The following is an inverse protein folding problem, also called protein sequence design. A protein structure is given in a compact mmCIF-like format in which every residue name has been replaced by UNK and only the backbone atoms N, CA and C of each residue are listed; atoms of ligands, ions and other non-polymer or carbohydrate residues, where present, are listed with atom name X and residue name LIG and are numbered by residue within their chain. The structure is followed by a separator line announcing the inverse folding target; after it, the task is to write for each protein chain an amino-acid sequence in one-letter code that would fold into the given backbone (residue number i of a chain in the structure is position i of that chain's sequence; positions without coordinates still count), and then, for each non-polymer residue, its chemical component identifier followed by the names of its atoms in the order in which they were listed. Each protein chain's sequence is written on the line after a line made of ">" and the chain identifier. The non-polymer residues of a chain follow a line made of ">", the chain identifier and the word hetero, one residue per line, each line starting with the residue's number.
data_IF_826565157753
#
_entry.id   IF_826565157753
#
_cell.length_a   1.000
_cell.length_b   1.000
_cell.length_c   1.000
_cell.angle_alpha   90.00
_cell.angle_beta   90.00
_cell.angle_gamma   90.00
#
_symmetry.space_group_name_H-M   'P 1'
#
loop_
_entity.id
_entity.type
_entity.pdbx_description
1 polymer ?
#
# COMPACT_ATOMS: atom_id res chain seq x y z
N UNK A 1 9.58 -2.77 16.76
CA UNK A 1 8.44 -1.63 15.84
C UNK A 1 9.26 -0.82 15.06
N UNK A 2 10.53 -0.72 14.75
CA UNK A 2 11.11 -0.11 13.67
C UNK A 2 10.93 -0.86 12.31
N UNK A 3 10.66 -2.71 12.35
CA UNK A 3 10.79 -3.50 11.59
C UNK A 3 9.02 -3.66 10.51
N UNK A 4 8.26 -2.94 10.85
CA UNK A 4 7.01 -3.45 10.50
C UNK A 4 6.61 -1.77 9.71
N UNK A 5 7.45 -0.75 10.17
CA UNK A 5 7.47 0.72 9.20
C UNK A 5 8.48 0.29 7.93
N UNK A 6 9.58 -0.21 8.26
CA UNK A 6 10.15 -0.18 6.63
C UNK A 6 9.73 -1.50 6.08
N UNK A 7 8.62 -1.91 6.21
CA UNK A 7 8.51 -3.06 5.12
C UNK A 7 7.24 -2.03 4.78
N UNK A 8 6.29 -1.36 5.26
CA UNK A 8 5.54 -0.35 4.84
C UNK A 8 5.83 0.68 3.77
N UNK A 9 7.39 0.99 4.17
CA UNK A 9 8.36 2.32 3.91
C UNK A 9 8.51 0.98 2.47
N UNK A 10 8.66 0.12 2.08
CA UNK A 10 9.44 -0.84 0.96
C UNK A 10 8.03 -0.95 0.51
N UNK A 11 6.79 -1.01 0.79
CA UNK A 11 5.52 -1.12 -0.38
C UNK A 11 4.93 0.15 -0.73
N UNK A 12 4.78 0.82 0.33
CA UNK A 12 4.81 2.52 -0.18
C UNK A 12 5.67 2.96 -1.16
N UNK A 13 6.99 2.50 -1.64
CA UNK A 13 7.79 2.90 -2.64
C UNK A 13 6.88 1.87 -4.08
N UNK A 14 7.03 1.02 -3.82
CA UNK A 14 6.41 0.14 -5.22
C UNK A 14 5.66 0.36 -5.87
N UNK A 15 4.77 0.81 -4.64
CA UNK A 15 3.25 1.32 -4.81
C UNK A 15 3.86 2.78 -5.71
N UNK A 16 4.41 4.01 -5.45
CA UNK A 16 4.79 4.85 -5.76
C UNK A 16 5.20 4.62 -7.53
N UNK A 17 6.14 4.19 -7.72
CA UNK A 17 6.33 3.62 -9.07
C UNK A 17 5.31 3.26 -9.85
N UNK A 18 4.38 2.38 -9.42
CA UNK A 18 3.40 2.01 -9.98
C UNK A 18 2.33 3.16 -10.56
N UNK A 19 2.13 3.89 -9.36
CA UNK A 19 1.00 5.32 -9.78
C UNK A 19 1.88 6.41 -10.60
N UNK A 20 3.33 6.21 -10.58
CA UNK A 20 3.71 6.97 -11.65
C UNK A 20 3.87 7.02 -13.13
N UNK A 21 3.77 5.40 -13.09
CA UNK A 21 3.76 4.90 -14.71
C UNK A 21 2.37 5.12 -15.52
N UNK A 22 1.13 4.75 -14.04
CA UNK A 22 -0.39 4.86 -14.68
C UNK A 22 -0.70 6.70 -14.66
N UNK A 23 0.30 7.57 -13.98
CA UNK A 23 -0.29 8.66 -14.10
C UNK A 23 0.68 9.33 -15.65
N UNK A 24 2.11 8.64 -15.93
CA UNK A 24 2.74 8.95 -17.34
C UNK A 24 1.53 8.58 -18.77
N UNK A 25 0.34 7.66 -18.05
CA UNK A 25 -0.62 7.37 -18.89
C UNK A 25 -1.48 8.07 -19.67
N UNK A 26 -1.83 9.33 -18.46
CA UNK A 26 -3.14 10.27 -18.55
C UNK A 26 -2.97 11.70 -19.16
N UNK A 27 -3.76 11.86 -20.16
CA UNK A 27 -3.17 12.85 -20.90
C UNK A 27 -2.86 14.35 -19.91
N UNK A 28 -1.95 14.71 -20.16
CA UNK A 28 -2.07 16.11 -19.36
C UNK A 28 -3.09 17.31 -20.24
N UNK A 29 -4.13 17.42 -18.84
CA UNK A 29 -5.30 18.74 -19.28
C UNK A 29 -4.93 20.09 -18.77
N UNK A 30 -4.97 21.24 -19.47
CA UNK A 30 -4.54 22.52 -19.54
C UNK A 30 -5.15 23.62 -18.53
N UNK A 31 -6.36 23.04 -17.88
CA UNK A 31 -7.51 24.09 -16.91
C UNK A 31 -7.17 23.56 -15.56
N UNK A 32 -7.03 24.71 -14.46
CA UNK A 32 -6.83 25.04 -13.11
C UNK A 32 -8.39 24.32 -12.42
N UNK A 33 -9.28 24.17 -12.63
CA UNK A 33 -10.46 23.57 -12.43
C UNK A 33 -10.31 22.44 -12.83
N UNK A 34 -9.70 21.88 -13.75
CA UNK A 34 -9.77 20.24 -14.32
C UNK A 34 -8.79 19.95 -13.75
N UNK A 35 -7.57 20.51 -12.96
CA UNK A 35 -6.14 20.14 -12.40
C UNK A 35 -6.55 19.40 -10.80
N UNK A 36 -8.03 20.90 -9.88
CA UNK A 36 -7.99 20.53 -9.16
C UNK A 36 -9.02 19.55 -8.67
N UNK A 37 -9.80 19.29 -9.67
CA UNK A 37 -10.82 17.94 -9.94
C UNK A 37 -10.53 16.73 -10.36
N UNK A 38 -9.17 16.17 -11.01
CA UNK A 38 -8.37 15.67 -11.23
C UNK A 38 -7.41 14.79 -10.40
N UNK A 39 -6.77 16.36 -9.44
CA UNK A 39 -6.00 15.77 -8.25
C UNK A 39 -7.17 15.04 -7.04
N UNK A 40 -8.51 15.37 -6.91
CA UNK A 40 -8.99 14.96 -6.32
C UNK A 40 -9.86 13.39 -6.91
N UNK A 41 -9.75 13.05 -8.02
CA UNK A 41 -10.59 12.55 -8.79
C UNK A 41 -9.71 11.11 -8.70
N UNK A 42 -7.91 11.67 -8.95
CA UNK A 42 -6.95 10.81 -9.07
C UNK A 42 -6.79 10.00 -7.34
N UNK A 43 -6.97 10.91 -6.24
CA UNK A 43 -6.97 10.54 -5.07
C UNK A 43 -7.67 9.27 -4.41
N UNK A 44 -9.25 9.45 -5.23
CA UNK A 44 -10.14 8.62 -4.99
C UNK A 44 -9.73 7.44 -5.61
N UNK A 45 -9.75 7.41 -6.84
CA UNK A 45 -9.42 6.31 -7.80
C UNK A 45 -8.24 5.38 -7.18
N UNK A 46 -7.10 6.21 -6.22
CA UNK A 46 -6.00 5.30 -6.20
C UNK A 46 -6.47 4.93 -4.76
N UNK A 47 -6.90 5.11 -3.67
CA UNK A 47 -7.66 4.76 -2.42
C UNK A 47 -9.00 3.39 -2.99
N UNK A 48 -9.83 3.85 -3.92
CA UNK A 48 -10.84 2.63 -4.31
C UNK A 48 -9.73 1.31 -5.34
N UNK A 49 -8.64 1.47 -6.11
CA UNK A 49 -8.58 0.76 -6.34
C UNK A 49 -7.57 -0.26 -5.65
N UNK A 50 -6.58 0.45 -4.96
CA UNK A 50 -5.77 -0.34 -3.46
C UNK A 50 -6.76 -1.20 -2.85
N UNK A 51 -8.19 -0.88 -2.08
CA UNK A 51 -9.04 -1.28 -1.59
C UNK A 51 -9.22 -2.59 -2.47
N UNK A 52 -9.80 -2.39 -3.60
CA UNK A 52 -10.25 -3.50 -3.90
C UNK A 52 -9.34 -4.51 -4.60
N UNK A 53 -7.93 -4.28 -4.49
CA UNK A 53 -6.97 -4.80 -4.46
C UNK A 53 -6.52 -6.28 -2.93
N UNK A 54 -7.07 -5.07 -2.50
CA UNK A 54 -7.02 -5.96 -0.88
C UNK A 54 -8.31 -6.80 -0.28
N UNK A 55 -9.37 -6.70 -1.05
CA UNK A 55 -10.63 -7.23 -1.11
C UNK A 55 -10.41 -8.68 -2.17
N UNK A 56 -9.71 -8.28 -3.20
CA UNK A 56 -8.98 -9.89 -3.82
C UNK A 56 -7.68 -10.53 -2.87
N UNK A 57 -7.21 -10.34 -2.26
CA UNK A 57 -6.07 -10.64 -1.84
C UNK A 57 -6.43 -11.22 -0.54
N UNK A 58 -7.18 -10.88 0.76
CA UNK A 58 -7.81 -11.34 1.72
C UNK A 58 -9.24 -10.86 2.28
N UNK A 59 -10.45 -11.17 1.35
CA UNK A 59 -11.08 -10.48 1.52
C UNK A 59 -12.06 -9.34 1.91
N UNK A 60 -13.00 -9.04 1.94
CA UNK A 60 -13.96 -7.69 2.49
C UNK A 60 -13.05 -6.96 4.17
N UNK A 61 -13.44 -8.10 4.80
CA UNK A 61 -13.25 -7.33 6.08
C UNK A 61 -11.94 -7.15 6.41
N UNK A 62 -10.65 -7.61 5.89
CA UNK A 62 -9.43 -6.83 5.87
C UNK A 62 -9.36 -6.13 5.41
N UNK A 63 -9.84 -6.02 3.85
CA UNK A 63 -9.69 -4.43 3.35
C UNK A 63 -10.57 -3.41 3.92
N UNK A 64 -11.56 -3.35 4.65
CA UNK A 64 -12.46 -3.11 5.41
C UNK A 64 -11.40 -1.91 6.81
N UNK A 65 -10.73 -2.73 7.73
CA UNK A 65 -9.75 -2.63 8.49
C UNK A 65 -8.58 -1.91 7.66
N UNK A 66 -8.20 -2.08 6.61
CA UNK A 66 -6.60 -1.40 5.98
C UNK A 66 -7.49 0.00 5.19
N UNK A 67 -8.54 0.15 4.74
CA UNK A 67 -8.98 1.50 4.12
C UNK A 67 -8.92 2.70 4.33
N UNK A 68 -9.11 2.84 5.94
CA UNK A 68 -8.81 4.30 6.40
C UNK A 68 -6.94 4.57 6.19
N UNK A 69 -6.59 3.25 6.70
CA UNK A 69 -4.81 3.65 6.46
C UNK A 69 -4.25 3.76 5.40
N UNK A 70 -5.02 3.23 4.40
CA UNK A 70 -4.55 3.37 3.01
C UNK A 70 -4.81 4.95 2.72
N UNK A 71 -6.26 5.33 2.89
CA UNK A 71 -6.16 6.58 2.80
C UNK A 71 -5.62 7.68 3.50
N UNK A 72 -5.24 7.30 4.29
CA UNK A 72 -4.12 8.45 5.15
C UNK A 72 -2.92 8.32 4.10
N UNK A 73 -2.48 6.74 3.51
CA UNK A 73 -1.10 7.17 3.16
C UNK A 73 -1.49 7.88 1.93
N UNK A 74 -2.00 7.41 1.05
CA UNK A 74 -2.03 7.79 -0.47
C UNK A 74 -2.72 9.91 -0.51
N UNK A 75 -3.16 9.97 0.66
CA UNK A 75 -3.97 11.20 1.08
C UNK A 75 -2.29 12.06 1.37
N UNK A 76 -1.30 11.36 2.30
CA UNK A 76 0.35 12.25 2.21
C UNK A 76 1.28 12.35 0.87
N UNK A 77 0.46 11.39 0.31
CA UNK A 77 1.45 10.88 -1.16
C UNK A 77 1.46 11.88 -1.73
N UNK A 78 -0.01 11.98 -2.30
CA UNK A 78 -0.42 13.09 -3.06
C UNK A 78 0.02 14.52 -3.20
N UNK A 79 -0.45 14.68 -1.38
CA UNK A 79 0.17 16.19 -0.94
C UNK A 79 1.97 16.33 -1.34
N UNK A 80 2.81 15.46 -1.12
CA UNK A 80 4.49 15.57 -0.92
C UNK A 80 4.43 15.72 -2.54
N UNK A 81 3.45 14.92 -3.35
CA UNK A 81 3.94 15.35 -4.97
C UNK A 81 3.47 16.30 -5.29
N UNK A 82 2.14 16.61 -4.97
CA UNK A 82 1.68 18.65 -5.00
C UNK A 82 2.65 19.46 -4.79
N UNK A 83 3.41 19.48 -3.58
CA UNK A 83 4.73 20.49 -2.73
C UNK A 83 5.54 20.20 -3.77
N UNK A 84 6.07 19.26 -4.16
CA UNK A 84 7.00 19.07 -5.09
C UNK A 84 6.99 19.71 -6.82
N UNK A 85 5.77 20.24 -7.30
CA UNK A 85 5.58 20.18 -8.69
C UNK A 85 5.57 21.81 -8.34
N UNK A 86 6.28 22.52 -7.26
CA UNK A 86 6.52 23.89 -7.25
C UNK A 86 5.10 25.30 -7.85
N UNK A 87 3.82 24.74 -7.68
CA UNK A 87 2.78 25.29 -8.08
C UNK A 87 2.88 26.66 -7.46
N UNK A 88 2.87 27.68 -8.00
CA UNK A 88 1.84 28.90 -7.24
C UNK A 88 1.26 28.45 -5.83
N UNK A 89 1.63 29.58 -4.44
CA UNK A 89 1.45 29.30 -3.28
C UNK A 89 0.14 29.30 -2.77
N UNK A 90 -1.11 30.08 -3.67
CA UNK A 90 -2.48 29.66 -3.44
C UNK A 90 -2.79 28.84 -4.24
N UNK A 91 -2.48 28.50 -5.39
CA UNK A 91 -2.85 27.29 -5.88
C UNK A 91 -2.74 25.94 -5.17
N UNK A 92 -1.54 25.94 -4.84
CA UNK A 92 -0.87 24.65 -3.94
C UNK A 92 -1.95 24.77 -2.69
N UNK A 93 -2.48 25.35 -1.69
CA UNK A 93 -2.87 25.54 -0.45
C UNK A 93 -4.04 24.99 -1.23
N UNK A 94 -5.28 25.65 -2.00
CA UNK A 94 -6.48 25.35 -2.35
C UNK A 94 -6.72 23.72 -2.89
N UNK A 95 -5.39 22.91 -3.62
CA UNK A 95 -5.32 21.92 -3.80
C UNK A 95 -5.70 21.13 -2.56
N UNK A 96 -4.43 21.16 -1.57
CA UNK A 96 -4.01 20.68 0.14
C UNK A 96 -5.44 20.69 0.21
N UNK A 97 -6.21 21.80 0.46
CA UNK A 97 -7.56 21.98 1.11
C UNK A 97 -8.54 20.93 0.65
N UNK A 98 -9.01 20.86 -0.34
CA UNK A 98 -9.67 20.11 -1.52
C UNK A 98 -9.20 18.42 -1.25
N UNK A 99 -8.49 18.34 -0.88
CA UNK A 99 -7.82 17.07 -0.83
C UNK A 99 -8.03 16.54 0.28
N UNK A 100 -7.66 17.42 1.41
CA UNK A 100 -8.14 17.52 2.95
C UNK A 100 -9.48 16.55 3.11
N UNK A 101 -10.47 17.74 2.57
CA UNK A 101 -11.70 17.59 2.40
C UNK A 101 -12.45 16.03 1.85
N UNK A 102 -11.86 15.85 0.80
CA UNK A 102 -11.95 14.72 0.20
C UNK A 102 -11.47 13.21 0.83
N UNK A 103 -10.79 13.39 1.65
CA UNK A 103 -10.18 12.59 2.71
C UNK A 103 -11.20 12.56 3.92
N UNK A 104 -11.93 13.47 4.15
CA UNK A 104 -12.53 13.46 5.63
C UNK A 104 -13.89 12.86 5.09
N UNK A 105 -14.17 13.34 3.44
CA UNK A 105 -15.45 12.27 2.90
C UNK A 105 -15.20 10.90 2.74
N UNK A 106 -13.90 10.33 2.42
CA UNK A 106 -13.64 8.90 2.46
C UNK A 106 -13.59 8.35 3.67
N UNK A 107 -13.51 8.94 4.62
CA UNK A 107 -13.47 8.42 6.05
C UNK A 107 -14.84 8.60 6.80
N UNK A 108 -16.03 9.27 6.42
CA UNK A 108 -17.63 8.81 6.38
C UNK A 108 -17.75 8.22 5.98
N UNK A 109 -17.09 7.87 4.51
CA UNK A 109 -17.94 6.91 3.65
C UNK A 109 -16.79 5.07 3.84
N UNK A 110 -16.75 4.86 5.05
CA UNK A 110 -15.55 4.16 5.24
C UNK A 110 -16.46 2.72 5.31
N UNK A 111 -15.57 1.59 4.83
CA UNK A 111 -16.16 0.35 4.67
C UNK A 111 -16.21 -0.27 5.83
N UNK A 112 -15.51 0.50 6.74
CA UNK A 112 -14.96 0.05 8.61
C UNK A 112 -16.26 -0.10 8.87
N UNK A 113 -16.93 1.14 9.14
CA UNK A 113 -18.19 1.59 9.58
C UNK A 113 -19.67 1.07 8.93
N UNK A 114 -19.69 1.06 7.48
CA UNK A 114 -20.96 0.63 6.73
C UNK A 114 -20.24 -0.23 5.64
N UNK A 115 -20.49 -1.82 5.81
CA UNK A 115 -19.34 -3.04 5.24
C UNK A 115 -20.73 -2.91 3.82
N UNK A 116 -21.87 -2.46 3.27
CA UNK A 116 -22.47 -2.01 2.14
C UNK A 116 -21.45 -0.99 1.31
N UNK A 117 -21.07 -0.27 1.86
CA UNK A 117 -20.40 0.83 1.08
C UNK A 117 -18.76 0.29 0.78
N UNK A 118 -18.20 -0.83 1.12
CA UNK A 118 -16.78 -1.46 0.61
C UNK A 118 -17.25 -2.45 -0.76
N UNK A 119 -18.48 -2.76 -0.34
CA UNK A 119 -19.28 -3.56 -1.73
C UNK A 119 -19.57 -2.58 -3.52
N UNK A 120 -20.18 -1.38 -2.44
CA UNK A 120 -20.38 -0.37 -3.78
C UNK A 120 -19.26 0.33 -4.18
N UNK A 121 -18.20 0.48 -2.97
CA UNK A 121 -16.78 0.37 -3.93
C UNK A 121 -16.20 -0.88 -5.29
N UNK A 122 -16.31 -1.37 -4.64
CA UNK A 122 -15.39 -2.60 -5.23
C UNK A 122 -16.31 -2.87 -6.84
N UNK A 123 -17.65 -2.82 -6.53
CA UNK A 123 -18.30 -3.32 -8.13
C UNK A 123 -18.74 -2.12 -8.57
N UNK A 124 -18.95 -0.41 -8.02
CA UNK A 124 -17.88 0.93 -8.68
C UNK A 124 -17.25 0.81 -9.82
N UNK A 125 -15.97 0.10 -9.06
CA UNK A 125 -14.51 -0.60 -9.81
C UNK A 125 -14.40 -1.10 -10.74
N UNK A 126 -14.73 -2.23 -10.31
CA UNK A 126 -14.71 -3.71 -10.69
C UNK A 126 -15.51 -3.13 -12.20
N UNK A 127 -17.20 -2.74 -12.01
CA UNK A 127 -18.11 -2.72 -12.91
C UNK A 127 -18.66 -4.08 -13.46
N UNK A 128 -18.15 -5.43 -12.44
CA UNK A 128 -18.67 -6.83 -13.08
C UNK A 128 -18.17 -7.11 -13.69
N UNK A 129 -18.46 -8.04 -15.16
CA UNK A 129 -17.78 -8.27 -16.36
C UNK A 129 -17.94 -7.27 -17.55
N UNK A 130 -18.15 -5.84 -17.36
CA UNK A 130 -18.73 -4.84 -18.40
C UNK A 130 -17.33 -4.36 -19.12
N UNK A 131 -17.18 -3.95 -20.42
CA UNK A 131 -15.74 -4.03 -20.98
C UNK A 131 -15.48 -2.85 -20.66
N UNK A 132 -15.96 -1.75 -20.46
CA UNK A 132 -15.47 -0.08 -20.33
C UNK A 132 -14.45 -0.61 -18.69
N UNK A 133 -14.87 -1.59 -17.64
CA UNK A 133 -13.92 -1.35 -16.32
C UNK A 133 -12.86 -3.26 -16.70
N UNK A 134 -12.47 -3.17 -17.77
CA UNK A 134 -11.32 -3.60 -18.34
C UNK A 134 -10.33 -3.55 -17.61
N UNK A 135 -9.64 -2.12 -17.94
CA UNK A 135 -8.50 -1.75 -17.65
C UNK A 135 -8.51 -2.18 -16.29
N UNK A 136 -9.46 -1.33 -15.61
CA UNK A 136 -9.54 -1.36 -13.92
C UNK A 136 -9.43 -2.86 -13.10
N UNK A 137 -10.19 -4.14 -14.00
CA UNK A 137 -9.83 -5.11 -13.26
C UNK A 137 -8.22 -5.50 -13.75
N UNK A 138 -7.75 -5.65 -15.01
CA UNK A 138 -6.59 -5.46 -14.96
C UNK A 138 -5.57 -4.65 -14.25
N UNK A 139 -5.91 -3.99 -14.34
CA UNK A 139 -4.91 -3.07 -13.01
C UNK A 139 -4.95 -3.59 -11.71
N UNK A 140 -6.02 -3.91 -10.83
CA UNK A 140 -6.24 -4.68 -9.83
C UNK A 140 -5.48 -6.13 -10.04
N UNK A 141 -5.32 -6.83 -10.74
CA UNK A 141 -5.09 -7.83 -10.97
C UNK A 141 -3.47 -7.99 -10.92
N UNK A 142 -3.02 -6.89 -11.61
CA UNK A 142 -1.26 -6.68 -11.22
C UNK A 142 -0.81 -5.78 -10.01
N UNK A 143 -2.08 -5.41 -9.59
CA UNK A 143 -1.84 -4.84 -7.62
C UNK A 143 -1.73 -6.04 -7.05
N UNK A 144 -2.69 -6.95 -7.22
CA UNK A 144 -3.27 -8.14 -6.52
C UNK A 144 -1.75 -8.86 -6.39
N UNK A 145 -1.16 -9.49 -7.94
CA UNK A 145 -0.15 -10.22 -7.92
C UNK A 145 1.56 -9.74 -7.25
N UNK A 146 1.24 -8.44 -7.44
CA UNK A 146 2.60 -7.82 -6.84
C UNK A 146 2.41 -7.78 -5.26
N UNK A 147 1.29 -7.48 -4.46
CA UNK A 147 0.83 -7.72 -3.41
C UNK A 147 1.00 -9.16 -2.76
N UNK A 148 0.75 -10.05 -3.47
CA UNK A 148 1.17 -11.34 -3.44
C UNK A 148 2.37 -11.75 -3.11
N UNK A 149 3.10 -11.43 -4.47
CA UNK A 149 4.31 -11.90 -4.52
C UNK A 149 5.52 -11.33 -3.29
N UNK A 150 5.04 -9.56 -2.88
CA UNK A 150 5.77 -8.81 -1.86
C UNK A 150 5.12 -10.02 -0.26
N UNK A 151 4.40 -10.34 -0.43
CA UNK A 151 3.90 -11.34 0.94
C UNK A 151 4.65 -12.67 0.99
N UNK A 152 5.41 -13.26 -0.41
CA UNK A 152 5.29 -14.46 -0.53
C UNK A 152 7.31 -14.25 -0.51
N UNK A 153 7.82 -13.09 -1.00
CA UNK A 153 8.96 -12.76 -0.28
C UNK A 153 9.60 -12.51 1.22
N UNK A 154 8.18 -11.85 1.72
CA UNK A 154 8.61 -11.27 3.02
C UNK A 154 8.36 -12.99 4.05
N UNK A 155 7.46 -13.72 3.75
CA UNK A 155 7.21 -15.06 4.31
C UNK A 155 8.91 -16.18 4.47
N UNK A 156 9.17 -15.90 3.00
CA UNK A 156 10.67 -17.00 2.66
C UNK A 156 11.57 -16.20 3.82
N UNK A 157 11.78 -15.02 3.33
CA UNK A 157 12.83 -14.35 4.49
C UNK A 157 12.77 -14.51 5.72
N UNK A 158 11.70 -14.38 6.58
CA UNK A 158 11.01 -14.81 7.19
C UNK A 158 11.46 -16.21 8.44
N UNK A 159 11.02 -17.09 7.46
CA UNK A 159 11.95 -18.70 7.36
C UNK A 159 13.32 -18.20 7.68
N UNK A 160 13.94 -18.08 6.39
CA UNK A 160 15.04 -18.01 6.12
C UNK A 160 15.72 -17.52 7.48
N UNK A 161 15.58 -16.12 7.88
CA UNK A 161 15.97 -15.42 9.22
C UNK A 161 15.66 -16.23 10.16
N UNK A 162 14.73 -17.03 10.50
CA UNK A 162 14.23 -18.19 11.35
C UNK A 162 15.36 -19.28 11.70
N UNK A 163 15.77 -19.91 10.22
CA UNK A 163 16.45 -20.89 10.19
C UNK A 163 17.82 -20.63 10.34
N UNK A 164 18.10 -19.37 9.98
CA UNK A 164 19.66 -19.03 10.70
C UNK A 164 19.87 -19.07 12.14
N UNK A 165 18.61 -17.85 12.81
CA UNK A 165 19.13 -17.91 14.19
C UNK A 165 18.85 -19.41 15.06
N UNK A 166 18.00 -20.34 14.37
CA UNK A 166 17.88 -21.28 15.48
C UNK A 166 19.20 -22.07 15.09
N UNK A 167 19.70 -22.14 13.95
CA UNK A 167 21.05 -23.15 13.40
C UNK A 167 22.18 -21.83 14.37
N UNK A 168 22.74 -20.75 14.78
CA UNK A 168 23.31 -20.30 15.54
C UNK A 168 23.10 -20.70 16.95
N UNK A 169 22.26 -20.54 17.74
CA UNK A 169 21.96 -21.21 18.62
C UNK A 169 22.39 -23.05 19.12
N UNK A 170 21.71 -23.50 17.97
CA UNK A 170 22.33 -25.06 17.80
C UNK A 170 24.55 -24.95 18.27
N UNK A 171 24.58 -24.09 17.55
CA UNK A 171 26.36 -23.84 17.10
C UNK A 171 26.78 -23.11 18.32
N UNK A 172 26.74 -22.49 18.85
CA UNK A 172 26.79 -21.96 20.36
C UNK A 172 26.68 -22.71 21.30
N UNK A 173 25.90 -23.69 21.61
CA UNK A 173 25.27 -24.81 22.24
C UNK A 173 26.42 -25.49 22.12
N UNK A 174 27.15 -25.90 20.63
CA UNK A 174 27.91 -27.25 20.37
C UNK A 174 28.90 -26.72 20.81
N UNK A 175 29.45 -25.32 20.39
CA UNK A 175 30.44 -24.59 20.52
C UNK A 175 31.11 -24.68 22.39
N UNK A 176 30.08 -24.14 22.89
CA UNK A 176 29.92 -24.64 24.65
C UNK A 176 30.23 -25.72 24.88
N UNK A 177 30.03 -26.88 24.50
CA UNK A 177 30.04 -28.54 24.81
C UNK A 177 31.25 -28.69 24.50
N UNK A 178 31.85 -28.00 23.38
CA UNK A 178 33.33 -28.88 22.69
C UNK A 178 34.10 -27.65 24.00
N UNK A 179 33.80 -26.59 24.40
CA UNK A 179 34.58 -25.74 25.66
C UNK A 179 34.56 -26.50 26.80
N UNK A 180 33.66 -27.05 26.96
CA UNK A 180 33.68 -27.78 28.53
C UNK A 180 34.09 -29.15 28.33
N UNK A 181 34.22 -29.52 27.24
CA UNK A 181 35.05 -30.92 27.45
C UNK A 181 36.41 -30.77 26.90
N UNK A 182 36.72 -29.74 26.64
CA UNK A 182 38.20 -28.91 26.27
C UNK A 182 38.82 -28.64 27.73
N UNK A 183 38.24 -28.36 29.07
CA UNK A 183 38.36 -27.36 30.18
C UNK A 183 38.17 -28.41 30.62
N UNK A 184 37.51 -29.29 30.79
CA UNK A 184 37.66 -30.80 31.74
C UNK A 184 38.90 -32.16 31.24
N UNK A 185 39.27 -32.19 29.95
CA UNK A 185 40.33 -32.94 29.37
C UNK A 185 41.74 -32.37 29.46
N UNK A 186 41.78 -31.36 29.94
CA UNK A 186 42.84 -30.26 30.03
C UNK A 186 43.48 -30.02 31.40
N UNK A 187 43.29 -30.97 32.33
CA UNK A 187 43.89 -31.19 33.72
C UNK A 187 44.52 -32.75 34.08
#
# INVERSE_FOLDING_TARGET
>A
MKKIARVEEQKNHLLYQFLEKLNREVPYQENKQKLEDSCVHQYKLLVNMSFSANILYKGLDYAGHVYNHVAKIEYTRLCKMIIKQNFDKDVTEELLKKLKKAQNELFLHSPLTKESEGIDIFYGFTGGNRKKYKANRNAIKRMYAAIKQESEKNLFRYIKDSCRLKYARIKEKRDYALWLLKSYTWH
#
